data_IF_721567050510
#
_entry.id   IF_721567050510
#
_cell.length_a   1.000
_cell.length_b   1.000
_cell.length_c   1.000
_cell.angle_alpha   90.00
_cell.angle_beta   90.00
_cell.angle_gamma   90.00
#
_symmetry.space_group_name_H-M   'P 1'
#
loop_
_entity.id
_entity.type
_entity.pdbx_description
1 polymer ?
#
# COMPACT_ATOMS: atom_id res chain seq x y z
N UNK A 1 4.47 -16.38 17.72
CA UNK A 1 4.00 -14.96 17.11
C UNK A 1 5.44 -13.71 17.05
N UNK A 2 5.84 -13.41 16.65
CA UNK A 2 6.81 -12.00 16.32
C UNK A 2 6.22 -10.71 16.66
N UNK A 3 6.82 -9.85 17.16
CA UNK A 3 6.42 -8.82 16.84
C UNK A 3 6.19 -7.91 16.09
N UNK A 4 4.69 -7.49 16.53
CA UNK A 4 4.29 -6.93 15.36
C UNK A 4 5.54 -5.32 14.26
N UNK A 5 6.24 -5.16 14.97
CA UNK A 5 7.23 -4.21 14.01
C UNK A 5 8.45 -5.36 13.29
N UNK A 6 8.50 -6.06 13.88
CA UNK A 6 9.14 -7.46 12.66
C UNK A 6 8.33 -7.71 11.74
N UNK A 7 7.35 -7.71 12.13
CA UNK A 7 6.56 -7.95 10.84
C UNK A 7 6.14 -6.61 9.82
N UNK A 8 6.04 -5.64 10.11
CA UNK A 8 6.18 -4.45 9.61
C UNK A 8 6.99 -4.55 8.93
N UNK A 9 7.98 -4.51 8.95
CA UNK A 9 9.81 -4.49 8.58
C UNK A 9 10.20 -5.44 7.95
N UNK A 10 9.20 -7.00 7.87
CA UNK A 10 9.16 -7.67 6.98
C UNK A 10 8.63 -7.34 5.71
N UNK A 11 7.07 -6.71 6.29
CA UNK A 11 6.37 -6.51 5.04
C UNK A 11 6.83 -5.17 4.28
N UNK A 12 7.17 -3.98 4.62
CA UNK A 12 7.76 -3.02 4.12
C UNK A 12 9.40 -3.59 3.09
N UNK A 13 9.72 -4.04 3.58
CA UNK A 13 11.59 -5.12 2.92
C UNK A 13 10.49 -5.61 1.45
N UNK A 14 9.32 -6.13 1.96
CA UNK A 14 9.31 -7.18 0.37
C UNK A 14 8.26 -6.19 -0.40
N UNK A 15 7.23 -5.23 -0.03
CA UNK A 15 6.84 -4.20 -1.15
C UNK A 15 7.82 -3.50 -1.48
N UNK A 16 8.91 -2.92 -1.19
CA UNK A 16 9.78 -2.21 -1.57
C UNK A 16 10.81 -2.82 -2.83
N UNK A 17 10.71 -4.48 -2.37
CA UNK A 17 11.43 -5.45 -3.52
C UNK A 17 11.25 -5.92 -4.41
N UNK A 18 9.65 -6.49 -4.12
CA UNK A 18 9.65 -7.67 -4.95
C UNK A 18 8.62 -6.62 -5.40
N UNK A 19 7.74 -5.85 -5.18
CA UNK A 19 6.46 -4.86 -6.03
C UNK A 19 6.92 -4.47 -7.16
N UNK A 20 6.25 -4.59 -8.48
CA UNK A 20 6.19 -4.28 -9.62
C UNK A 20 6.91 -2.56 -9.58
N UNK A 21 7.63 -1.92 -10.15
CA UNK A 21 7.42 -0.25 -9.77
C UNK A 21 6.20 0.56 -10.76
N UNK A 22 5.82 -0.03 -11.25
CA UNK A 22 4.47 0.55 -11.81
C UNK A 22 3.07 0.45 -10.99
N UNK A 23 3.41 -1.08 -10.44
CA UNK A 23 2.23 -0.95 -9.35
C UNK A 23 2.53 0.34 -8.09
N UNK A 24 3.93 0.30 -7.59
CA UNK A 24 4.32 1.07 -6.76
C UNK A 24 3.78 2.53 -7.50
N UNK A 25 4.26 3.10 -8.16
CA UNK A 25 3.29 4.15 -9.10
C UNK A 25 2.28 4.44 -8.94
N UNK A 26 1.22 3.13 -9.06
CA UNK A 26 0.05 3.52 -9.59
C UNK A 26 -0.72 3.60 -7.80
N UNK A 27 -0.35 2.68 -7.08
CA UNK A 27 -0.37 2.59 -5.53
C UNK A 27 -0.11 3.86 -4.78
N UNK A 28 0.94 5.16 -4.87
CA UNK A 28 1.49 6.38 -4.89
C UNK A 28 0.52 7.20 -5.37
N UNK A 29 0.12 7.13 -6.67
CA UNK A 29 -0.60 7.77 -7.45
C UNK A 29 -2.13 7.82 -6.64
N UNK A 30 -2.68 6.64 -6.77
CA UNK A 30 -4.05 6.30 -5.83
C UNK A 30 -4.49 7.09 -4.56
N UNK A 31 -2.72 7.05 -3.94
CA UNK A 31 -3.33 7.30 -2.31
C UNK A 31 -2.71 8.87 -2.49
N UNK A 32 -2.00 9.53 -2.80
CA UNK A 32 -1.53 10.87 -3.22
C UNK A 32 -2.51 11.82 -2.54
N UNK A 33 -3.89 12.07 -3.31
CA UNK A 33 -4.92 12.77 -3.15
C UNK A 33 -5.50 13.19 -1.99
N UNK A 34 -5.26 12.20 -1.23
CA UNK A 34 -5.80 11.62 0.13
C UNK A 34 -4.84 11.65 1.21
N UNK A 35 -3.69 12.20 1.13
CA UNK A 35 -2.72 12.88 1.53
C UNK A 35 -2.70 14.56 1.53
N UNK A 36 -3.14 14.96 0.27
CA UNK A 36 -3.24 16.25 -0.03
C UNK A 36 -4.19 16.41 0.05
N UNK A 37 -5.16 16.04 0.57
CA UNK A 37 -7.35 16.71 0.99
C UNK A 37 -6.82 17.37 2.90
N UNK A 38 -7.49 18.14 2.82
CA UNK A 38 -8.68 18.51 3.84
C UNK A 38 -9.04 17.52 4.64
N UNK A 39 -9.35 16.07 4.24
CA UNK A 39 -10.01 14.57 5.60
C UNK A 39 -8.63 14.03 5.12
N UNK A 40 -7.74 13.63 6.41
CA UNK A 40 -7.25 12.43 5.83
C UNK A 40 -8.28 10.99 6.00
N UNK A 41 -8.69 9.91 5.27
CA UNK A 41 -8.89 8.98 5.46
C UNK A 41 -8.45 8.26 6.68
N UNK A 42 -9.66 7.47 6.83
CA UNK A 42 -8.91 6.66 7.88
C UNK A 42 -8.09 5.48 7.53
N UNK A 43 -7.02 4.71 8.54
CA UNK A 43 -5.98 3.78 7.44
C UNK A 43 -6.55 2.85 6.84
N UNK A 44 -7.87 2.23 7.51
CA UNK A 44 -8.50 1.39 7.19
C UNK A 44 -8.86 1.74 5.73
N UNK A 45 -9.39 2.69 5.64
CA UNK A 45 -10.18 2.30 3.96
C UNK A 45 -8.96 2.70 2.88
N UNK A 46 -7.70 3.61 3.37
CA UNK A 46 -6.33 3.69 2.64
C UNK A 46 -6.21 1.76 2.18
N UNK A 47 -5.80 1.29 3.57
CA UNK A 47 -5.63 0.11 3.35
C UNK A 47 -6.40 -1.09 2.48
N UNK A 48 -7.81 -0.72 2.41
CA UNK A 48 -8.51 -1.15 1.58
C UNK A 48 -8.16 -1.15 -0.04
N UNK A 49 -8.08 0.51 -0.25
CA UNK A 49 -7.78 0.70 -1.55
C UNK A 49 -6.53 0.15 -2.11
N UNK A 50 -5.76 0.34 -1.15
CA UNK A 50 -4.29 -0.16 -1.36
C UNK A 50 -4.11 -1.40 -1.90
N UNK A 51 -5.41 -2.65 -1.53
CA UNK A 51 -5.57 -3.88 -1.81
C UNK A 51 -5.73 -4.23 -2.47
N UNK A 52 -7.24 -3.44 -2.93
CA UNK A 52 -7.63 -3.15 -4.22
C UNK A 52 -6.89 -3.45 -5.80
N UNK A 53 -6.15 -2.46 -5.59
CA UNK A 53 -5.42 -1.64 -6.22
C UNK A 53 -4.15 -3.23 -6.46
N UNK A 54 -3.70 -3.90 -5.66
CA UNK A 54 -2.99 -4.72 -5.55
C UNK A 54 -3.44 -5.75 -6.33
N UNK A 55 -4.42 -6.16 -6.09
CA UNK A 55 -5.33 -7.49 -6.17
C UNK A 55 -5.66 -7.26 -7.88
N UNK A 56 -6.00 -6.26 -8.34
CA UNK A 56 -6.26 -6.05 -9.39
C UNK A 56 -5.18 -5.97 -10.97
N UNK A 57 -3.70 -5.58 -10.07
CA UNK A 57 -2.02 -5.09 -10.39
C UNK A 57 -1.79 -6.76 -11.01
N UNK A 58 -2.56 -7.94 -9.77
CA UNK A 58 -1.62 -9.23 -10.00
C UNK A 58 -2.91 -10.29 -10.39
N UNK A 59 -4.10 -9.40 -11.26
CA UNK A 59 -4.79 -10.57 -11.47
C UNK A 59 -4.40 -11.13 -12.96
N UNK A 60 -3.76 -10.10 -13.79
CA UNK A 60 -3.35 -10.24 -15.46
C UNK A 60 -4.38 -9.28 -16.04
#
# INVERSE_FOLDING_TARGET
MISEDVEIRIALHYFHRYLPSEVMEELEFLLLPYYLGEEEPSADDMVKLAIACMDEALEE
#
